data_IF_275119334363
#
_entry.id   IF_275119334363
#
_cell.length_a   1.000
_cell.length_b   1.000
_cell.length_c   1.000
_cell.angle_alpha   90.00
_cell.angle_beta   90.00
_cell.angle_gamma   90.00
#
_symmetry.space_group_name_H-M   'P 1'
#
loop_
_entity.id
_entity.type
_entity.pdbx_description
1 polymer ?
#
# COMPACT_ATOMS: atom_id res chain seq x y z
N UNK A 1 -40.24 1.21 -14.38
CA UNK A 1 -39.48 0.96 -14.05
C UNK A 1 -38.76 1.99 -13.26
N UNK A 2 -38.51 1.46 -12.02
CA UNK A 2 -37.93 2.57 -10.65
C UNK A 2 -36.33 2.22 -10.71
N UNK A 3 -35.25 2.80 -10.84
CA UNK A 3 -34.26 2.84 -10.47
C UNK A 3 -33.86 3.06 -9.22
N UNK A 4 -33.58 2.16 -8.62
CA UNK A 4 -33.58 2.05 -6.74
C UNK A 4 -32.07 2.90 -6.23
N UNK A 5 -32.73 4.34 -5.71
CA UNK A 5 -31.56 4.95 -5.10
C UNK A 5 -31.47 4.19 -3.79
N UNK A 6 -30.10 3.09 -4.36
CA UNK A 6 -28.91 2.76 -3.19
C UNK A 6 -28.75 3.88 -2.77
N UNK A 7 -28.99 4.34 -1.25
CA UNK A 7 -28.65 5.34 -0.32
C UNK A 7 -27.51 4.88 0.59
N UNK A 8 -26.26 5.54 0.37
CA UNK A 8 -24.89 5.34 1.10
C UNK A 8 -25.67 5.62 2.46
N UNK A 9 -26.14 4.26 3.21
CA UNK A 9 -25.71 4.67 4.78
C UNK A 9 -24.38 4.55 5.36
N UNK A 10 -23.85 5.83 5.79
CA UNK A 10 -22.51 5.84 6.61
C UNK A 10 -23.01 4.93 7.95
N UNK A 11 -22.22 3.95 7.85
CA UNK A 11 -22.36 3.10 8.94
C UNK A 11 -21.84 4.22 9.66
N UNK A 12 -22.35 4.34 11.08
CA UNK A 12 -21.70 5.06 12.18
C UNK A 12 -20.65 3.72 12.70
N UNK A 13 -19.11 4.00 12.66
CA UNK A 13 -18.42 3.01 12.94
C UNK A 13 -18.68 3.02 14.66
N UNK A 14 -18.29 2.12 15.10
CA UNK A 14 -17.81 1.65 16.71
C UNK A 14 -16.68 2.91 16.88
N UNK A 15 -16.74 3.54 17.81
CA UNK A 15 -15.51 4.63 17.78
C UNK A 15 -14.20 3.91 17.62
N UNK A 16 -13.56 4.33 16.59
CA UNK A 16 -12.15 3.65 15.21
C UNK A 16 -11.46 4.11 16.57
N UNK A 17 -10.75 3.96 17.45
CA UNK A 17 -9.66 4.50 17.98
C UNK A 17 -8.38 5.22 16.44
N UNK A 18 -7.87 5.95 16.78
CA UNK A 18 -7.13 6.99 15.56
C UNK A 18 -6.00 6.14 15.97
N UNK A 19 -5.69 5.40 16.75
CA UNK A 19 -4.71 4.84 16.66
C UNK A 19 -4.57 3.60 15.70
N UNK A 20 -5.26 2.85 15.76
CA UNK A 20 -5.87 1.29 14.37
C UNK A 20 -5.83 2.25 12.92
N UNK A 21 -5.38 3.43 12.80
CA UNK A 21 -5.30 4.49 11.72
C UNK A 21 -3.43 4.18 11.90
N UNK A 22 -3.13 3.59 10.31
CA UNK A 22 -1.50 3.47 10.17
C UNK A 22 -0.58 3.84 8.87
N UNK A 23 -0.29 4.85 8.75
CA UNK A 23 0.61 5.32 7.70
C UNK A 23 1.61 3.91 7.31
N UNK A 24 0.99 3.33 6.08
CA UNK A 24 1.83 2.18 5.83
C UNK A 24 3.57 2.48 4.65
N UNK A 25 2.94 3.23 3.68
CA UNK A 25 3.56 3.94 2.69
C UNK A 25 3.54 5.32 2.07
N UNK A 26 4.46 6.17 1.66
CA UNK A 26 4.20 7.06 1.28
C UNK A 26 5.07 7.22 0.20
N UNK A 27 4.87 7.12 -1.18
CA UNK A 27 5.76 7.84 -2.50
C UNK A 27 5.45 9.05 -3.53
N UNK A 28 6.49 9.56 -2.97
CA UNK A 28 6.40 10.91 -3.96
C UNK A 28 7.13 10.68 -5.42
N UNK A 29 5.93 11.38 -6.50
CA UNK A 29 6.51 10.73 -8.06
C UNK A 29 6.06 12.36 -8.04
N UNK A 30 6.63 13.17 -8.36
CA UNK A 30 6.76 14.97 -8.60
C UNK A 30 5.69 15.45 -8.30
N UNK A 31 4.79 15.94 -8.90
CA UNK A 31 3.62 16.62 -8.39
C UNK A 31 2.71 15.82 -7.71
N UNK A 32 2.27 14.47 -7.83
CA UNK A 32 1.47 13.52 -7.27
C UNK A 32 2.00 12.72 -5.76
N UNK A 33 1.41 12.74 -4.93
CA UNK A 33 1.45 11.68 -3.82
C UNK A 33 0.62 10.57 -3.36
N UNK A 34 1.24 9.56 -3.13
CA UNK A 34 0.30 8.39 -3.30
C UNK A 34 0.47 8.53 -1.71
N UNK A 35 -0.29 7.95 -0.88
CA UNK A 35 -0.53 7.58 0.24
C UNK A 35 -1.09 5.87 0.52
N UNK A 36 -0.38 5.07 1.13
CA UNK A 36 -0.93 3.88 1.84
C UNK A 36 -1.45 4.04 2.75
N UNK A 37 -2.62 3.96 3.13
CA UNK A 37 -3.03 4.18 4.72
C UNK A 37 -3.73 2.54 5.13
N UNK A 38 -3.21 1.85 5.91
CA UNK A 38 -4.48 0.56 6.63
C UNK A 38 -5.20 1.59 7.68
N UNK A 39 -6.55 1.29 7.06
CA UNK A 39 -7.38 1.63 8.08
C UNK A 39 -8.12 0.33 8.58
N UNK A 40 -7.15 0.15 9.90
CA UNK A 40 -8.19 -0.58 11.04
C UNK A 40 -7.70 -2.19 10.36
N UNK A 41 -7.18 -2.91 9.78
CA UNK A 41 -6.51 -3.70 9.54
C UNK A 41 -5.54 -3.90 10.87
N UNK A 42 -6.36 -4.58 11.90
CA UNK A 42 -5.53 -5.88 13.35
C UNK A 42 -4.63 -6.69 12.98
N UNK A 43 -4.74 -6.97 11.61
CA UNK A 43 -4.08 -8.49 11.20
C UNK A 43 -2.70 -8.17 10.53
N UNK A 44 -2.30 -7.04 9.69
CA UNK A 44 -1.41 -6.63 9.39
C UNK A 44 -0.10 -7.03 9.52
N UNK A 45 0.82 -7.83 9.57
CA UNK A 45 2.01 -8.52 10.14
C UNK A 45 3.40 -8.39 9.30
N UNK A 46 3.78 -7.05 9.56
CA UNK A 46 4.72 -6.58 8.84
C UNK A 46 5.99 -7.59 8.90
N UNK A 47 6.61 -8.79 9.54
CA UNK A 47 7.22 -10.06 9.52
C UNK A 47 6.80 -10.65 8.26
N UNK A 48 5.38 -10.73 7.62
CA UNK A 48 5.20 -11.89 6.84
C UNK A 48 4.56 -10.73 5.25
N UNK A 49 4.49 -9.43 5.84
CA UNK A 49 3.94 -8.77 5.03
C UNK A 49 5.13 -8.59 3.42
N UNK A 50 6.16 -9.28 2.80
CA UNK A 50 6.84 -9.66 2.16
C UNK A 50 6.48 -10.84 0.99
N UNK A 51 5.71 -11.64 2.22
CA UNK A 51 5.21 -12.78 1.36
C UNK A 51 3.86 -12.54 0.50
N UNK A 52 3.83 -13.63 -0.81
CA UNK A 52 2.69 -13.11 -1.71
C UNK A 52 1.45 -13.52 -0.88
N UNK A 53 0.18 -12.86 -0.54
CA UNK A 53 -1.23 -13.20 -0.03
C UNK A 53 -1.03 -13.79 1.74
N UNK A 54 0.11 -13.10 2.02
CA UNK A 54 -0.08 -13.29 3.59
C UNK A 54 -0.80 -11.80 3.80
N UNK A 55 -0.39 -10.34 3.30
CA UNK A 55 -1.25 -9.71 3.86
C UNK A 55 -1.87 -8.38 2.15
N UNK A 56 -2.26 -9.56 1.73
CA UNK A 56 -3.18 -8.83 0.61
C UNK A 56 -4.36 -7.56 0.71
N UNK A 57 -3.91 -6.62 0.80
CA UNK A 57 -5.48 -5.63 1.33
C UNK A 57 -5.90 -4.76 0.17
N UNK A 58 -7.41 -5.19 0.39
CA UNK A 58 -8.54 -4.19 -0.68
C UNK A 58 -7.87 -2.69 -1.03
N UNK A 59 -7.91 -2.12 -2.27
CA UNK A 59 -7.68 -1.09 -2.42
C UNK A 59 -8.78 0.29 -2.40
N UNK A 60 -9.04 0.93 -1.85
CA UNK A 60 -9.54 1.84 -1.75
C UNK A 60 -8.30 3.04 -2.42
N UNK A 61 -8.73 3.65 -3.77
CA UNK A 61 -8.22 5.05 -4.39
C UNK A 61 -8.56 6.11 -4.29
N UNK A 62 -8.22 7.42 -3.39
CA UNK A 62 -9.47 8.09 -3.15
C UNK A 62 -8.35 9.35 -4.13
N UNK A 63 -8.78 9.93 -5.00
CA UNK A 63 -8.15 11.34 -6.01
C UNK A 63 -9.17 12.43 -5.14
N UNK A 64 -8.11 13.60 -4.82
CA UNK A 64 -8.23 14.98 -4.76
C UNK A 64 -7.61 15.52 -5.37
N UNK A 65 -8.34 16.82 -5.86
CA UNK A 65 -7.86 17.71 -6.86
C UNK A 65 -8.68 19.15 -6.60
N UNK A 66 -8.25 20.15 -6.99
CA UNK A 66 -8.69 21.72 -7.04
C UNK A 66 -10.21 21.39 -7.46
N UNK A 67 -10.54 20.54 -8.35
CA UNK A 67 -11.83 20.34 -9.68
C UNK A 67 -12.88 18.88 -9.29
N UNK A 68 -11.55 18.34 -8.60
CA UNK A 68 -12.44 17.21 -8.08
C UNK A 68 -12.09 16.38 -7.17
N UNK A 69 -13.02 15.36 -6.77
CA UNK A 69 -12.86 14.16 -5.64
C UNK A 69 -13.11 13.03 -5.68
N UNK A 70 -12.74 11.91 -6.27
CA UNK A 70 -13.10 10.59 -5.92
C UNK A 70 -12.86 9.52 -5.15
N UNK A 71 -13.48 8.75 -4.80
CA UNK A 71 -13.39 7.32 -3.93
C UNK A 71 -13.51 6.13 -4.79
N UNK A 72 -12.62 5.54 -5.01
CA UNK A 72 -13.67 4.24 -5.53
C UNK A 72 -12.98 2.41 -4.78
N UNK A 73 -13.43 1.76 -4.85
CA UNK A 73 -12.99 -0.06 -4.82
C UNK A 73 -12.11 -0.04 -6.12
N UNK A 74 -11.12 -0.44 -5.76
CA UNK A 74 -10.09 -0.69 -6.99
C UNK A 74 -10.45 -2.64 -7.19
N UNK A 75 -10.34 -2.93 -8.43
CA UNK A 75 -10.61 -4.45 -8.61
C UNK A 75 -9.32 -5.24 -8.85
N UNK A 76 -8.88 -6.13 -8.94
CA UNK A 76 -7.61 -7.23 -9.02
C UNK A 76 -6.49 -6.56 -9.50
N UNK A 77 -6.63 -5.84 -10.62
CA UNK A 77 -5.54 -5.36 -11.79
C UNK A 77 -4.45 -4.46 -10.48
N UNK A 78 -5.40 -3.34 -10.17
CA UNK A 78 -4.57 -2.26 -8.84
C UNK A 78 -4.33 -2.82 -7.37
N UNK A 79 -5.59 -3.85 -7.21
CA UNK A 79 -5.26 -4.07 -6.04
C UNK A 79 -3.39 -4.74 -5.85
N UNK A 80 -3.70 -6.09 -6.84
CA UNK A 80 -2.69 -6.83 -7.09
C UNK A 80 -1.09 -5.79 -7.20
N UNK A 81 -1.21 -4.75 -7.97
CA UNK A 81 0.23 -4.00 -8.32
C UNK A 81 0.20 -3.28 -6.62
N UNK A 82 -0.39 -2.66 -6.20
CA UNK A 82 -0.07 -1.94 -5.11
C UNK A 82 0.24 -2.66 -3.51
N UNK A 83 -0.49 -4.07 -3.49
CA UNK A 83 -0.03 -4.96 -2.95
C UNK A 83 1.57 -5.37 -3.32
N UNK A 84 1.78 -5.29 -4.24
CA UNK A 84 3.20 -6.06 -5.20
C UNK A 84 3.88 -5.14 -4.80
N UNK A 85 3.85 -3.93 -5.00
CA UNK A 85 4.94 -2.82 -4.40
C UNK A 85 5.13 -2.71 -2.88
N UNK A 86 4.15 -3.00 -1.85
CA UNK A 86 4.37 -2.94 -1.05
C UNK A 86 4.86 -3.71 -0.02
N UNK A 87 4.92 -5.55 -0.80
CA UNK A 87 5.93 -6.22 -0.72
C UNK A 87 7.24 -6.18 -0.83
N UNK A 88 7.72 -4.98 -1.84
CA UNK A 88 8.77 -4.74 -2.44
C UNK A 88 9.23 -3.87 -1.57
N UNK A 89 8.49 -3.03 -1.12
CA UNK A 89 9.42 -2.06 -0.04
C UNK A 89 9.65 -2.80 1.59
N UNK A 90 8.62 -3.67 1.19
CA UNK A 90 9.09 -4.52 3.00
C UNK A 90 10.90 -5.56 2.39
N UNK A 91 10.25 -6.10 1.19
CA UNK A 91 11.81 -6.69 0.95
C UNK A 91 13.29 -5.79 0.90
N UNK A 92 12.98 -4.74 0.20
CA UNK A 92 13.84 -3.84 -0.27
C UNK A 92 14.47 -2.70 1.29
N UNK A 93 14.03 -2.82 2.34
CA UNK A 93 13.96 -2.04 3.50
C UNK A 93 14.70 -3.24 4.68
N UNK A 94 15.17 -4.28 4.79
CA UNK A 94 15.24 -5.57 4.75
C UNK A 94 14.14 -5.94 6.11
N UNK A 95 14.99 -6.93 6.77
CA UNK A 95 14.71 -7.75 8.04
C UNK A 95 14.83 -6.84 9.10
N UNK A 96 12.76 -6.85 9.84
CA UNK A 96 12.84 -6.09 11.26
C UNK A 96 12.52 -4.64 10.80
N UNK A 97 12.51 -3.96 9.12
CA UNK A 97 11.65 -2.53 9.10
C UNK A 97 10.53 -2.73 8.71
N UNK A 98 10.02 -1.66 9.44
CA UNK A 98 8.59 -1.24 9.56
C UNK A 98 7.95 0.00 9.24
N UNK A 99 6.79 -0.26 8.59
CA UNK A 99 6.44 1.26 8.40
C UNK A 99 6.26 2.58 9.31
N UNK A 100 6.14 3.68 9.31
CA UNK A 100 5.44 4.09 7.24
C UNK A 100 7.07 3.71 6.83
N UNK A 101 6.68 3.70 5.17
CA UNK A 101 8.22 3.52 4.41
C UNK A 101 7.65 4.90 3.43
N UNK A 102 9.11 5.31 3.53
CA UNK A 102 9.41 6.65 2.35
C UNK A 102 10.06 6.52 1.14
N UNK A 103 9.39 6.80 0.09
CA UNK A 103 9.93 6.42 -1.58
C UNK A 103 9.92 7.60 -1.99
N UNK A 104 10.76 8.39 -2.33
CA UNK A 104 10.87 10.08 -3.20
C UNK A 104 11.21 9.24 -4.97
N UNK A 105 10.42 9.67 -5.59
CA UNK A 105 11.18 9.63 -7.01
C UNK A 105 11.61 10.72 -7.61
N UNK A 106 10.95 11.85 -6.65
CA UNK A 106 11.54 13.38 -7.56
C UNK A 106 12.96 13.51 -8.01
N UNK A 107 13.28 14.75 -8.70
CA UNK A 107 14.30 14.98 -8.80
C UNK A 107 15.49 14.07 -9.50
N UNK A 108 15.34 13.23 -10.10
CA UNK A 108 15.62 11.87 -10.26
C UNK A 108 16.19 10.59 -9.64
N UNK A 109 15.79 10.74 -8.48
CA UNK A 109 16.18 10.38 -7.28
C UNK A 109 15.56 8.97 -7.64
N UNK A 110 16.96 7.71 -7.59
CA UNK A 110 16.60 6.66 -8.19
C UNK A 110 16.80 6.04 -6.62
N UNK A 111 15.73 5.53 -5.77
CA UNK A 111 15.58 4.82 -4.48
C UNK A 111 16.52 3.81 -4.74
N UNK A 112 17.18 4.25 -3.06
CA UNK A 112 18.46 3.53 -2.93
C UNK A 112 17.86 2.20 -1.52
N UNK A 113 17.88 1.04 -1.86
CA UNK A 113 17.74 -0.08 -1.09
C UNK A 113 18.62 -1.02 -0.69
N UNK A 114 18.84 -0.45 1.02
CA UNK A 114 20.63 -0.95 0.96
C UNK A 114 20.22 -1.99 1.89
N UNK A 115 19.27 -2.85 1.94
CA UNK A 115 18.92 -4.26 2.32
C UNK A 115 17.81 -4.69 2.08
N UNK A 116 17.97 -5.54 0.77
CA UNK A 116 17.20 -6.54 0.23
C UNK A 116 16.84 -7.41 1.38
N UNK A 117 15.93 -8.33 1.48
CA UNK A 117 15.49 -9.50 2.68
C UNK A 117 15.71 -10.42 1.00
N UNK A 118 15.35 -10.32 -0.03
CA UNK A 118 15.72 -11.18 -1.09
C UNK A 118 16.80 -10.91 -1.61
N UNK A 119 18.14 -11.61 -1.01
CA UNK A 119 19.47 -11.19 -0.96
C UNK A 119 19.29 -12.32 -2.71
N UNK A 120 19.71 -12.05 -3.84
CA UNK A 120 19.93 -12.70 -5.22
C UNK A 120 20.25 -14.03 -4.99
N UNK A 121 19.41 -15.22 -5.05
CA UNK A 121 20.43 -16.54 -5.39
C UNK A 121 21.21 -16.26 -6.25
N UNK A 122 22.36 -16.94 -5.69
CA UNK A 122 23.71 -17.06 -6.52
C UNK A 122 23.46 -18.29 -7.89
N UNK A 123 23.91 -17.82 -8.72
CA UNK A 123 23.35 -18.77 -10.22
C UNK A 123 24.26 -19.66 -9.63
N UNK A 124 23.78 -20.93 -9.50
CA UNK A 124 24.41 -22.04 -9.47
C UNK A 124 24.17 -22.48 -10.90
N UNK A 125 25.67 -21.71 -11.13
CA UNK A 125 25.96 -23.03 -12.96
C UNK A 125 26.43 -24.22 -12.41
N UNK A 126 25.06 -25.29 -12.44
CA UNK A 126 25.55 -26.79 -12.66
C UNK A 126 26.10 -26.90 -14.18
N UNK A 127 27.29 -27.14 -14.08
CA UNK A 127 28.21 -27.51 -15.70
C UNK A 127 27.14 -28.88 -16.20
#
# INVERSE_FOLDING_TARGET
MNAGQMSLQLISPEPLDPKDTKLVAKELWGIVNFLIIDLFHSTYEPTTAHLQSANDLPVLTVRLSKKKETAKFEGLPIESRVNQQLRELHDHEGPGSEPPFLVDHTHGNVPTYPNPRSAIRSSSSSS
#
